data_IF_090348092536
#
_entry.id   IF_090348092536
#
_cell.length_a   1.000
_cell.length_b   1.000
_cell.length_c   1.000
_cell.angle_alpha   90.00
_cell.angle_beta   90.00
_cell.angle_gamma   90.00
#
_symmetry.space_group_name_H-M   'P 1'
#
loop_
_entity.id
_entity.type
_entity.pdbx_description
1 polymer ?
#
# COMPACT_ATOMS: atom_id res chain seq x y z
N UNK A 1 31.20 -72.32 -83.17
CA UNK A 1 29.95 -71.46 -82.27
C UNK A 1 30.52 -70.86 -81.56
N UNK A 2 30.46 -69.33 -81.82
CA UNK A 2 30.82 -68.27 -80.41
C UNK A 2 31.69 -67.95 -79.74
N UNK A 3 32.62 -67.03 -80.00
CA UNK A 3 32.34 -65.25 -78.98
C UNK A 3 32.43 -65.70 -78.04
N UNK A 4 32.94 -64.87 -77.34
CA UNK A 4 32.78 -64.14 -76.16
C UNK A 4 34.15 -63.87 -75.12
N UNK A 5 34.17 -62.19 -75.10
CA UNK A 5 35.18 -61.76 -74.23
C UNK A 5 34.28 -61.34 -73.10
N UNK A 6 34.95 -61.26 -71.84
CA UNK A 6 34.05 -59.70 -70.46
C UNK A 6 35.46 -59.88 -69.82
N UNK A 7 35.64 -58.87 -69.35
CA UNK A 7 35.81 -57.66 -69.28
C UNK A 7 35.86 -57.25 -67.59
N UNK A 8 36.83 -56.17 -67.52
CA UNK A 8 37.53 -55.71 -65.86
C UNK A 8 36.34 -54.71 -65.48
N UNK A 9 36.09 -54.76 -64.90
CA UNK A 9 35.15 -53.58 -63.85
C UNK A 9 35.60 -53.50 -62.79
N UNK A 10 36.44 -51.72 -63.07
CA UNK A 10 36.93 -51.05 -61.68
C UNK A 10 35.73 -50.35 -61.23
N UNK A 11 35.73 -50.15 -59.79
CA UNK A 11 34.99 -49.51 -58.71
C UNK A 11 35.43 -47.80 -58.75
N UNK A 12 34.85 -46.89 -59.44
CA UNK A 12 35.00 -45.90 -58.65
C UNK A 12 34.38 -45.39 -57.76
N UNK A 13 34.99 -44.78 -56.69
CA UNK A 13 34.23 -44.07 -55.67
C UNK A 13 34.46 -42.68 -55.71
N UNK A 14 33.11 -42.09 -55.49
CA UNK A 14 32.99 -40.39 -55.83
C UNK A 14 32.84 -40.21 -54.13
N UNK A 15 33.68 -39.42 -53.90
CA UNK A 15 33.79 -38.73 -52.55
C UNK A 15 32.47 -37.34 -52.93
N UNK A 16 32.06 -37.47 -52.31
CA UNK A 16 30.77 -35.71 -52.34
C UNK A 16 31.53 -34.99 -51.48
N UNK A 17 31.64 -33.70 -51.63
CA UNK A 17 32.25 -32.82 -50.89
C UNK A 17 31.01 -32.01 -50.33
N UNK A 18 30.72 -32.00 -49.21
CA UNK A 18 29.51 -31.17 -48.87
C UNK A 18 29.73 -30.18 -48.23
N UNK A 19 29.96 -28.82 -48.70
CA UNK A 19 29.76 -27.15 -48.29
C UNK A 19 28.97 -26.75 -47.48
N UNK A 20 29.60 -27.02 -45.90
CA UNK A 20 28.39 -26.10 -45.04
C UNK A 20 28.83 -24.84 -44.91
N UNK A 21 27.67 -23.75 -45.41
CA UNK A 21 27.59 -22.82 -45.15
C UNK A 21 27.15 -22.06 -44.02
N UNK A 22 28.06 -21.94 -43.08
CA UNK A 22 28.12 -21.39 -41.97
C UNK A 22 27.48 -19.98 -41.61
N UNK A 23 26.52 -19.79 -41.76
CA UNK A 23 25.34 -18.42 -41.32
C UNK A 23 25.74 -17.32 -39.80
N UNK A 24 26.53 -16.68 -40.23
CA UNK A 24 27.03 -16.04 -38.69
C UNK A 24 25.44 -15.63 -37.58
N UNK A 25 25.76 -15.90 -36.67
CA UNK A 25 24.58 -15.54 -35.92
C UNK A 25 24.97 -14.62 -35.61
N UNK A 26 24.15 -13.63 -35.73
CA UNK A 26 23.85 -12.12 -35.07
C UNK A 26 23.29 -12.21 -33.86
N UNK A 27 24.03 -12.10 -32.57
CA UNK A 27 24.31 -12.20 -31.42
C UNK A 27 23.10 -11.12 -31.53
N UNK A 28 21.81 -10.79 -30.99
CA UNK A 28 20.81 -9.95 -30.78
C UNK A 28 21.74 -9.17 -29.39
N UNK A 29 21.63 -7.66 -29.01
CA UNK A 29 22.24 -6.93 -27.93
C UNK A 29 20.93 -7.53 -26.85
N UNK A 30 21.97 -7.80 -26.17
CA UNK A 30 21.08 -7.92 -24.75
C UNK A 30 20.47 -6.43 -24.38
N UNK A 31 19.17 -6.75 -24.13
CA UNK A 31 18.67 -5.21 -23.80
C UNK A 31 18.96 -4.98 -22.38
N UNK A 32 19.98 -4.21 -22.31
CA UNK A 32 20.68 -3.70 -20.94
C UNK A 32 18.91 -3.23 -20.06
N UNK A 33 18.44 -3.78 -19.08
CA UNK A 33 17.13 -3.84 -18.34
C UNK A 33 17.18 -2.57 -17.79
N UNK A 34 16.82 -1.23 -17.96
CA UNK A 34 16.69 0.04 -17.49
C UNK A 34 16.45 -0.30 -15.88
N UNK A 35 17.49 0.36 -15.26
CA UNK A 35 17.34 0.27 -13.71
C UNK A 35 16.16 0.28 -13.04
N UNK A 36 15.31 -0.49 -13.02
CA UNK A 36 13.93 -0.53 -11.82
C UNK A 36 13.96 0.46 -10.77
N UNK A 37 13.34 1.46 -10.70
CA UNK A 37 13.15 2.19 -8.94
C UNK A 37 12.89 1.48 -8.32
N UNK A 38 13.60 1.98 -7.17
CA UNK A 38 12.63 0.92 -5.44
C UNK A 38 12.05 2.03 -5.07
N UNK A 39 11.59 3.10 -5.78
CA UNK A 39 11.01 3.97 -4.66
C UNK A 39 9.45 3.21 -5.23
N UNK A 40 8.62 3.90 -3.90
CA UNK A 40 7.17 3.41 -3.89
C UNK A 40 6.40 4.43 -4.18
N UNK A 41 5.38 4.66 -4.65
CA UNK A 41 4.57 6.21 -4.83
C UNK A 41 3.17 5.37 -3.56
N UNK A 42 2.63 6.72 -2.90
CA UNK A 42 1.30 6.51 -2.46
C UNK A 42 0.48 7.87 -3.26
N UNK A 43 -0.58 7.41 -3.54
CA UNK A 43 -1.95 8.31 -4.58
C UNK A 43 -3.56 8.16 -3.88
N UNK A 44 -4.08 8.74 -4.01
CA UNK A 44 -5.55 9.00 -3.58
C UNK A 44 -6.32 9.69 -5.35
N UNK A 45 -6.93 10.29 -4.21
CA UNK A 45 -8.22 11.23 -4.97
C UNK A 45 -7.51 12.91 -5.54
N UNK A 46 -6.42 13.40 -4.87
CA UNK A 46 -5.86 14.40 -5.60
C UNK A 46 -5.25 14.02 -6.82
N UNK A 47 -4.87 12.65 -6.74
CA UNK A 47 -4.06 12.24 -8.42
C UNK A 47 -5.43 11.95 -9.06
N UNK A 48 -6.35 11.87 -9.14
CA UNK A 48 -7.36 11.21 -10.06
C UNK A 48 -7.23 12.52 -11.30
N UNK A 49 -7.03 11.92 -12.85
CA UNK A 49 -6.84 12.78 -14.12
C UNK A 49 -5.72 12.95 -14.22
N UNK A 50 -4.94 12.47 -13.28
CA UNK A 50 -3.38 12.58 -13.56
C UNK A 50 -2.71 11.26 -13.93
N UNK A 51 -1.78 11.29 -14.55
CA UNK A 51 -0.83 10.01 -15.08
C UNK A 51 0.44 10.15 -14.05
N UNK A 52 0.57 8.83 -13.28
CA UNK A 52 1.15 8.50 -12.04
C UNK A 52 2.33 8.18 -12.47
N UNK A 53 3.31 7.89 -12.21
CA UNK A 53 4.75 7.14 -13.09
C UNK A 53 4.35 5.78 -13.03
N UNK A 54 5.06 4.90 -13.64
CA UNK A 54 4.71 3.86 -14.38
C UNK A 54 6.21 2.82 -13.73
N UNK A 55 7.42 3.15 -13.27
CA UNK A 55 8.65 2.70 -12.84
C UNK A 55 7.97 2.06 -11.20
N UNK A 56 7.14 2.30 -10.90
CA UNK A 56 7.16 2.17 -9.23
C UNK A 56 7.68 0.76 -8.85
N UNK A 57 8.21 0.48 -7.47
CA UNK A 57 8.50 -0.69 -6.58
C UNK A 57 7.15 -1.22 -6.35
N UNK A 58 6.53 -0.41 -5.66
CA UNK A 58 5.05 -0.46 -5.15
C UNK A 58 3.97 0.58 -5.09
N UNK A 59 2.68 0.08 -5.07
CA UNK A 59 2.19 1.15 -4.61
C UNK A 59 0.99 1.00 -3.87
N UNK A 60 1.01 2.90 -3.45
CA UNK A 60 -0.08 2.80 -1.80
C UNK A 60 -0.95 3.30 -2.34
N UNK A 61 -2.28 2.73 -2.25
CA UNK A 61 -3.71 3.56 -2.74
C UNK A 61 -4.65 3.78 -1.46
N UNK A 62 -5.19 5.21 -1.37
CA UNK A 62 -6.43 5.48 -0.83
C UNK A 62 -7.55 5.23 -1.25
N UNK A 63 -7.86 4.46 0.08
CA UNK A 63 -9.59 3.70 -0.44
C UNK A 63 -10.78 4.87 -0.02
N UNK A 64 -10.36 5.99 0.75
CA UNK A 64 -10.85 6.70 0.95
C UNK A 64 -10.81 8.08 0.34
N UNK A 65 -11.35 9.27 0.13
CA UNK A 65 -11.01 10.45 -0.89
C UNK A 65 -10.88 11.71 0.13
N UNK A 66 -10.19 11.36 0.98
CA UNK A 66 -9.68 12.74 1.80
C UNK A 66 -11.01 12.68 3.19
N UNK A 67 -12.00 12.14 3.27
CA UNK A 67 -12.42 11.79 4.17
C UNK A 67 -12.82 10.86 4.36
N UNK A 68 -13.36 10.39 5.98
CA UNK A 68 -13.16 8.49 6.28
C UNK A 68 -14.75 8.02 5.79
N UNK A 69 -15.28 9.14 5.25
CA UNK A 69 -16.64 8.68 4.95
C UNK A 69 -16.89 8.78 3.73
N UNK A 70 -16.08 8.97 2.87
CA UNK A 70 -16.25 9.52 1.17
C UNK A 70 -15.38 8.20 0.57
N UNK A 71 -15.75 8.05 -0.50
CA UNK A 71 -14.89 6.78 -1.22
C UNK A 71 -14.14 7.75 -2.43
N UNK A 72 -13.29 7.02 -2.80
CA UNK A 72 -11.59 7.53 -3.56
C UNK A 72 -12.43 7.18 -4.93
N UNK A 73 -13.22 8.40 -5.76
CA UNK A 73 -13.64 8.50 -7.14
C UNK A 73 -12.94 8.16 -7.95
N UNK A 74 -11.53 7.63 -8.02
CA UNK A 74 -10.66 6.93 -9.09
C UNK A 74 -10.46 5.98 -8.35
N UNK A 75 -10.46 5.42 -6.90
CA UNK A 75 -9.80 3.99 -6.61
C UNK A 75 -9.65 2.88 -7.64
N UNK A 76 -10.52 2.82 -8.96
CA UNK A 76 -10.29 1.51 -9.56
C UNK A 76 -9.32 1.65 -10.21
N UNK A 77 -9.05 2.95 -11.03
CA UNK A 77 -8.12 3.23 -11.52
C UNK A 77 -6.71 2.97 -11.51
N UNK A 78 -6.60 3.71 -10.17
CA UNK A 78 -5.30 3.77 -9.20
C UNK A 78 -5.22 1.93 -8.36
N UNK A 79 -5.81 1.43 -8.25
CA UNK A 79 -5.92 -0.49 -7.84
C UNK A 79 -4.97 -0.87 -8.83
N UNK A 80 -5.84 -0.37 -10.09
CA UNK A 80 -5.38 -1.30 -11.62
C UNK A 80 -3.38 -0.60 -11.69
N UNK A 81 -3.43 0.48 -11.80
CA UNK A 81 -2.33 1.13 -11.76
C UNK A 81 -1.33 0.63 -10.81
N UNK A 82 -1.40 0.65 -9.40
CA UNK A 82 -0.78 0.06 -8.27
C UNK A 82 -0.56 -1.61 -8.45
N UNK A 83 -1.45 -2.59 -9.04
CA UNK A 83 -1.20 -3.78 -9.40
C UNK A 83 -0.21 -4.26 -10.37
N UNK A 84 0.51 -2.61 -11.52
CA UNK A 84 1.34 -3.36 -12.22
C UNK A 84 2.79 -3.06 -11.72
N UNK A 85 2.88 -2.57 -10.27
CA UNK A 85 4.54 -2.09 -9.11
C UNK A 85 4.97 -3.72 -9.58
N UNK A 86 6.73 -3.42 -9.66
CA UNK A 86 7.26 -4.60 -9.66
C UNK A 86 7.62 -5.44 -8.47
N UNK A 87 7.55 -4.87 -7.75
CA UNK A 87 7.11 -5.89 -6.34
C UNK A 87 9.16 -6.74 -6.18
N UNK A 88 10.07 -5.37 -6.43
CA UNK A 88 11.08 -5.77 -5.77
C UNK A 88 12.00 -4.95 -4.62
N UNK A 89 11.39 -4.62 -4.25
CA UNK A 89 11.23 -4.59 -2.27
C UNK A 89 10.89 -5.53 -1.39
N UNK A 90 11.36 -5.17 0.00
CA UNK A 90 10.72 -5.95 0.67
C UNK A 90 9.16 -5.85 1.30
N UNK A 91 8.59 -4.52 0.90
CA UNK A 91 7.15 -3.86 0.66
C UNK A 91 6.18 -4.54 -0.01
N UNK A 92 5.45 -5.03 -0.21
CA UNK A 92 3.99 -5.70 -0.46
C UNK A 92 3.93 -4.59 -2.02
N UNK A 93 3.73 -5.55 -3.30
CA UNK A 93 3.84 -4.64 -4.40
C UNK A 93 2.81 -3.66 -4.60
N UNK A 94 1.11 -4.03 -3.89
CA UNK A 94 0.12 -3.17 -3.92
C UNK A 94 -0.78 -3.16 -1.88
N UNK A 95 -0.42 -2.22 -2.12
CA UNK A 95 -1.12 -1.36 -0.34
C UNK A 95 -1.99 -0.79 -0.40
N UNK A 96 -2.69 -0.47 1.06
CA UNK A 96 -3.41 0.41 1.07
C UNK A 96 -3.71 1.26 1.82
N UNK A 97 -4.34 2.70 1.83
CA UNK A 97 -4.65 3.51 3.36
C UNK A 97 -5.92 3.65 3.52
N UNK A 98 -5.95 4.56 4.81
CA UNK A 98 -7.76 4.78 4.77
C UNK A 98 -7.26 6.03 5.62
N UNK A 99 -7.51 7.01 5.36
CA UNK A 99 -7.79 8.36 5.97
C UNK A 99 -8.98 8.23 7.60
N UNK A 100 -7.90 8.61 8.52
CA UNK A 100 -8.57 7.98 9.43
C UNK A 100 -9.66 9.66 10.42
N UNK A 101 -10.70 9.22 11.07
CA UNK A 101 -11.08 10.39 11.80
C UNK A 101 -11.33 9.90 12.79
N UNK A 102 -11.86 10.84 13.94
CA UNK A 102 -12.78 10.93 15.25
C UNK A 102 -13.49 11.94 15.11
N UNK A 103 -15.15 12.63 14.93
CA UNK A 103 -15.64 13.72 15.10
C UNK A 103 -16.58 13.94 16.00
N UNK A 104 -16.33 13.01 17.15
CA UNK A 104 -16.90 13.47 18.48
C UNK A 104 -16.96 14.55 19.27
N UNK A 105 -15.78 15.69 18.85
CA UNK A 105 -16.23 16.95 19.60
C UNK A 105 -17.65 17.87 18.34
N UNK A 106 -17.77 17.36 17.34
CA UNK A 106 -18.40 18.44 16.27
C UNK A 106 -19.62 16.81 15.85
N UNK A 107 -20.14 16.68 16.54
CA UNK A 107 -21.63 15.39 16.47
C UNK A 107 -22.81 15.82 15.90
N UNK A 108 -23.07 17.22 16.14
CA UNK A 108 -24.19 17.74 15.30
C UNK A 108 -24.24 18.14 14.58
N UNK A 109 -22.99 17.74 13.50
CA UNK A 109 -22.35 18.16 12.30
C UNK A 109 -22.02 16.34 11.37
N UNK A 110 -22.24 15.43 12.12
CA UNK A 110 -21.83 13.94 12.18
C UNK A 110 -23.16 13.07 12.15
N UNK A 111 -23.27 12.51 10.92
CA UNK A 111 -24.63 12.01 10.59
C UNK A 111 -24.59 10.44 10.28
N UNK A 112 -22.92 9.54 10.95
CA UNK A 112 -22.66 8.59 10.60
C UNK A 112 -22.03 8.22 12.39
N UNK A 113 -22.08 8.86 13.33
CA UNK A 113 -21.98 8.46 14.32
C UNK A 113 -22.78 7.47 15.25
N UNK A 114 -22.08 6.59 15.85
CA UNK A 114 -22.82 5.31 16.55
C UNK A 114 -23.62 6.00 17.76
N UNK A 115 -24.68 5.10 17.11
CA UNK A 115 -26.09 5.41 18.61
C UNK A 115 -26.07 4.04 19.48
N UNK A 116 -25.37 3.00 18.88
CA UNK A 116 -25.56 2.03 20.01
C UNK A 116 -24.27 0.83 19.89
N UNK A 117 -23.48 0.02 20.28
CA UNK A 117 -23.04 -1.28 20.27
C UNK A 117 -21.90 -1.47 21.22
N UNK A 118 -21.49 -3.08 21.22
CA UNK A 118 -20.66 -3.66 22.22
C UNK A 118 -19.46 -3.45 21.91
N UNK A 119 -18.74 -2.57 22.87
CA UNK A 119 -17.32 -2.44 22.80
C UNK A 119 -16.27 -3.02 23.36
N UNK A 120 -15.02 -2.99 23.90
CA UNK A 120 -14.49 -3.15 25.13
C UNK A 120 -14.15 -2.20 25.55
N UNK A 121 -14.76 -1.19 25.28
CA UNK A 121 -14.72 0.00 26.51
C UNK A 121 -16.15 0.47 27.19
N UNK A 122 -17.14 -0.90 26.78
CA UNK A 122 -18.37 -0.96 27.28
C UNK A 122 -19.46 -0.38 26.10
N UNK A 123 -20.88 -0.02 26.62
CA UNK A 123 -22.09 0.18 25.36
C UNK A 123 -21.32 1.63 24.75
N UNK A 124 -21.41 1.45 24.12
CA UNK A 124 -21.78 2.82 22.85
C UNK A 124 -23.33 3.20 23.11
N UNK A 125 -23.76 4.57 23.55
CA UNK A 125 -25.13 4.72 23.29
C UNK A 125 -25.50 6.13 23.07
N UNK A 126 -24.49 6.95 21.71
CA UNK A 126 -24.68 7.73 21.30
C UNK A 126 -23.79 9.01 22.02
N UNK A 127 -23.12 8.75 23.11
CA UNK A 127 -22.30 9.62 23.87
C UNK A 127 -20.80 9.92 22.88
N UNK A 128 -20.36 10.89 23.08
CA UNK A 128 -18.44 11.30 22.57
C UNK A 128 -17.99 10.68 23.67
N UNK A 129 -18.06 9.07 23.59
CA UNK A 129 -16.93 8.40 24.86
C UNK A 129 -16.51 7.69 24.31
N UNK A 130 -15.15 6.95 25.11
CA UNK A 130 -14.21 5.85 24.41
C UNK A 130 -14.81 4.59 23.45
N UNK A 131 -16.27 4.40 23.87
CA UNK A 131 -17.13 3.09 23.29
C UNK A 131 -17.55 3.68 22.14
N UNK A 132 -18.27 4.66 22.03
CA UNK A 132 -18.42 5.48 20.34
C UNK A 132 -17.52 5.53 19.60
N UNK A 133 -16.11 5.98 20.25
CA UNK A 133 -15.28 6.11 19.33
C UNK A 133 -14.58 5.15 18.78
N UNK A 134 -13.90 4.05 19.62
CA UNK A 134 -14.30 2.60 19.08
C UNK A 134 -14.79 2.44 18.08
N UNK A 135 -16.58 2.43 18.20
CA UNK A 135 -17.61 2.04 17.09
C UNK A 135 -17.45 2.58 16.05
N UNK A 136 -17.40 3.55 16.43
CA UNK A 136 -17.15 5.00 15.09
C UNK A 136 -15.83 4.38 14.28
N UNK A 137 -14.61 4.38 14.56
CA UNK A 137 -13.82 3.48 13.55
C UNK A 137 -13.83 1.95 12.90
N UNK A 138 -14.57 1.51 13.73
CA UNK A 138 -14.83 0.13 13.38
C UNK A 138 -15.79 0.40 11.96
N UNK A 139 -17.00 1.35 12.03
CA UNK A 139 -17.68 1.42 11.17
C UNK A 139 -17.02 1.64 10.08
N UNK A 140 -15.84 2.65 10.33
CA UNK A 140 -15.58 3.38 9.23
C UNK A 140 -14.87 2.79 8.00
N UNK A 141 -13.44 1.61 9.50
CA UNK A 141 -12.96 0.67 8.34
C UNK A 141 -13.86 -0.15 7.74
N UNK A 142 -14.85 -0.50 8.51
CA UNK A 142 -15.97 -1.74 7.79
C UNK A 142 -16.75 -1.05 6.16
N UNK A 143 -16.83 0.12 6.16
CA UNK A 143 -17.49 0.86 4.73
C UNK A 143 -16.32 0.80 4.24
N UNK A 144 -15.12 1.46 4.22
CA UNK A 144 -14.22 1.70 3.41
C UNK A 144 -14.27 0.44 2.89
N UNK A 145 -13.83 -1.29 3.20
CA UNK A 145 -13.78 -2.43 2.47
C UNK A 145 -14.46 -2.72 2.25
N UNK A 146 -15.64 -2.79 2.71
CA UNK A 146 -17.24 -3.23 2.09
C UNK A 146 -17.44 -2.63 0.72
N UNK A 147 -17.68 -1.26 1.33
CA UNK A 147 -18.57 -0.49 0.09
C UNK A 147 -17.22 0.31 -1.06
N UNK A 148 -15.94 0.09 -0.79
CA UNK A 148 -15.37 1.33 -1.22
C UNK A 148 -14.10 0.17 -2.20
N UNK A 149 -13.72 -0.60 -1.42
CA UNK A 149 -12.29 -1.47 -1.61
C UNK A 149 -12.93 -2.25 -2.22
N UNK A 150 -13.66 -3.22 -2.03
CA UNK A 150 -14.23 -4.89 -2.72
C UNK A 150 -15.01 -4.59 -3.43
N UNK A 151 -15.90 -3.70 -4.37
CA UNK A 151 -16.19 -3.52 -5.15
C UNK A 151 -15.37 -2.97 -6.52
N UNK A 152 -14.67 -1.92 -6.01
CA UNK A 152 -13.77 -1.50 -7.05
C UNK A 152 -12.79 -2.30 -7.67
N UNK A 153 -11.67 -3.82 -6.65
CA UNK A 153 -11.16 -4.44 -6.72
C UNK A 153 -11.86 -5.47 -7.81
N UNK A 154 -12.47 -5.86 -7.13
CA UNK A 154 -13.85 -6.87 -8.14
C UNK A 154 -13.68 -6.13 -9.46
N UNK A 155 -13.82 -4.93 -9.78
CA UNK A 155 -14.24 -4.32 -11.22
C UNK A 155 -12.95 -4.13 -11.72
N UNK A 156 -11.12 -4.21 -11.25
CA UNK A 156 -10.83 -4.53 -12.10
C UNK A 156 -9.45 -5.97 -12.08
N UNK A 157 -10.54 -6.58 -11.45
CA UNK A 157 -9.71 -8.23 -11.32
C UNK A 157 -8.76 -7.79 -10.48
N UNK A 158 -8.23 -7.80 -9.34
CA UNK A 158 -7.79 -7.90 -8.52
C UNK A 158 -8.03 -8.48 -6.92
N UNK A 159 -7.14 -8.90 -6.35
CA UNK A 159 -8.02 -9.78 -5.33
C UNK A 159 -8.71 -8.60 -4.02
N UNK A 160 -9.87 -9.01 -3.90
CA UNK A 160 -11.10 -8.31 -3.16
C UNK A 160 -10.79 -8.54 -1.92
N UNK A 161 -9.92 -9.59 -1.27
CA UNK A 161 -10.21 -9.78 0.19
C UNK A 161 -8.82 -9.08 0.84
N UNK A 162 -9.31 -8.65 2.30
CA UNK A 162 -8.50 -7.78 2.85
C UNK A 162 -7.17 -7.97 3.17
N UNK A 163 -7.17 -9.47 3.99
CA UNK A 163 -5.81 -10.18 4.31
C UNK A 163 -5.02 -10.40 3.22
N UNK A 164 -5.18 -9.70 1.47
CA UNK A 164 -3.68 -10.23 0.94
C UNK A 164 -3.16 -8.72 0.75
N UNK A 165 -3.61 -7.87 1.25
CA UNK A 165 -3.22 -6.05 1.74
C UNK A 165 -2.39 -5.94 2.91
N UNK A 166 -1.54 -4.81 2.91
CA UNK A 166 -1.28 -3.92 4.34
C UNK A 166 -1.94 -2.93 4.05
N UNK A 167 -2.74 -2.49 5.00
CA UNK A 167 -3.68 -1.17 5.66
C UNK A 167 -2.90 -0.26 6.29
N UNK A 168 -2.38 1.28 6.03
CA UNK A 168 -2.38 1.96 6.62
C UNK A 168 -3.50 2.87 7.30
N UNK A 169 -3.46 2.81 8.48
CA UNK A 169 -4.16 3.73 9.50
C UNK A 169 -3.73 5.32 9.06
N UNK A 170 -4.29 6.61 8.24
CA UNK A 170 -3.78 7.78 7.93
C UNK A 170 -3.82 8.40 8.91
N UNK A 171 -3.20 9.15 10.10
CA UNK A 171 -3.61 10.27 11.19
C UNK A 171 -2.50 10.92 10.97
N UNK A 172 -3.31 11.81 10.26
CA UNK A 172 -2.78 13.49 10.57
C UNK A 172 -4.38 14.34 10.88
N UNK A 173 -3.59 15.63 10.87
CA UNK A 173 -3.98 16.94 11.73
C UNK A 173 -4.78 17.39 10.56
N UNK A 174 -5.01 17.34 8.89
CA UNK A 174 -5.85 17.14 8.54
C UNK A 174 -7.07 16.84 8.35
N UNK A 175 -7.11 15.62 9.22
CA UNK A 175 -7.91 14.94 9.00
C UNK A 175 -9.16 15.93 10.45
N UNK A 176 -10.80 14.97 10.67
CA UNK A 176 -11.68 15.64 11.70
C UNK A 176 -10.84 14.49 13.19
N UNK A 177 -10.44 15.18 13.99
CA UNK A 177 -9.78 14.92 15.55
C UNK A 177 -10.53 15.79 16.37
N UNK A 178 -10.95 14.99 17.76
CA UNK A 178 -10.81 15.58 18.76
C UNK A 178 -9.41 16.03 19.35
N UNK A 179 -9.39 17.34 20.00
CA UNK A 179 -8.33 18.20 20.49
C UNK A 179 -8.24 18.96 22.30
N UNK A 180 -7.69 19.30 22.48
CA UNK A 180 -7.37 20.20 23.65
C UNK A 180 -7.54 19.81 25.46
N UNK A 181 -7.58 18.15 24.69
CA UNK A 181 -7.71 17.29 26.68
C UNK A 181 -6.71 15.60 26.30
N UNK A 182 -6.21 14.67 27.52
CA UNK A 182 -6.04 13.90 27.46
C UNK A 182 -7.16 13.27 27.15
N UNK A 183 -8.47 13.38 27.40
CA UNK A 183 -9.63 12.00 26.94
C UNK A 183 -10.20 12.37 25.91
N UNK A 184 -9.67 13.38 24.85
CA UNK A 184 -9.72 13.47 23.79
C UNK A 184 -8.85 12.78 22.98
N UNK A 185 -7.77 12.78 23.43
CA UNK A 185 -7.05 11.90 22.93
C UNK A 185 -6.84 10.39 22.96
N UNK A 186 -7.56 10.10 24.21
CA UNK A 186 -7.87 8.42 24.34
C UNK A 186 -8.51 8.34 23.74
N UNK A 187 -10.26 9.07 23.22
CA UNK A 187 -11.13 8.59 22.44
C UNK A 187 -10.64 8.62 21.10
N UNK A 188 -9.65 9.24 20.45
CA UNK A 188 -9.17 9.16 18.99
C UNK A 188 -8.35 7.79 19.31
N UNK A 189 -7.31 7.46 20.21
CA UNK A 189 -7.50 6.16 20.38
C UNK A 189 -8.12 5.06 20.04
N UNK A 190 -9.03 5.34 20.99
CA UNK A 190 -10.04 4.24 20.90
C UNK A 190 -10.35 4.06 19.27
N UNK A 191 -10.90 5.14 18.86
CA UNK A 191 -11.42 5.28 16.96
C UNK A 191 -10.50 4.54 16.25
N UNK A 192 -9.11 4.93 16.30
CA UNK A 192 -7.93 3.72 16.00
C UNK A 192 -7.95 2.32 16.19
N UNK A 193 -7.97 1.98 17.16
CA UNK A 193 -7.92 0.40 17.90
C UNK A 193 -9.25 -0.11 17.16
N UNK A 194 -10.37 0.68 17.36
CA UNK A 194 -11.74 0.28 16.03
C UNK A 194 -11.50 -0.27 14.88
N UNK A 195 -10.78 0.93 14.46
CA UNK A 195 -10.41 0.23 12.70
C UNK A 195 -9.36 -0.96 12.95
N UNK A 196 -8.10 -0.73 13.23
CA UNK A 196 -7.48 -2.24 13.36
C UNK A 196 -8.11 -3.06 14.02
N UNK A 197 -8.86 -3.15 15.04
CA UNK A 197 -9.80 -4.58 15.06
C UNK A 197 -10.87 -4.87 13.98
N UNK A 198 -11.76 -3.98 13.34
CA UNK A 198 -12.19 -4.29 11.84
C UNK A 198 -11.20 -5.39 11.12
N UNK A 199 -10.55 -4.44 10.64
CA UNK A 199 -9.14 -5.20 9.62
C UNK A 199 -8.57 -6.31 10.07
N UNK A 200 -7.93 -6.54 11.32
CA UNK A 200 -7.32 -7.69 11.99
C UNK A 200 -8.62 -9.04 11.85
N UNK A 201 -9.92 -8.31 11.52
CA UNK A 201 -11.21 -10.15 11.76
C UNK A 201 -10.85 -10.19 10.51
N UNK A 202 -10.56 -8.96 9.50
CA UNK A 202 -10.60 -9.73 8.05
C UNK A 202 -9.33 -10.64 8.12
N UNK A 203 -8.28 -10.70 8.74
CA UNK A 203 -6.92 -10.95 8.53
C UNK A 203 -5.89 -10.22 8.10
N UNK A 204 -6.21 -8.86 7.61
CA UNK A 204 -5.27 -7.62 6.90
C UNK A 204 -4.33 -7.27 8.57
N UNK A 205 -3.08 -7.20 7.37
CA UNK A 205 -1.99 -6.56 8.09
C UNK A 205 -2.16 -5.02 8.76
N UNK A 206 -2.04 -4.40 9.60
CA UNK A 206 -2.83 -2.90 10.03
C UNK A 206 -0.91 -2.52 10.12
N UNK A 207 -1.11 -1.18 9.36
CA UNK A 207 0.56 -0.32 10.24
C UNK A 207 -0.69 0.96 10.29
N UNK A 208 0.78 2.06 10.99
CA UNK A 208 0.53 3.22 11.20
C UNK A 208 0.73 4.47 10.26
N UNK A 209 0.30 5.36 10.01
CA UNK A 209 0.70 6.59 8.95
C UNK A 209 0.94 7.75 10.11
N UNK A 210 1.77 8.71 10.07
CA UNK A 210 1.53 9.69 10.58
C UNK A 210 3.40 10.07 10.81
N UNK A 211 3.44 11.64 11.30
CA UNK A 211 4.65 11.83 11.43
C UNK A 211 4.66 11.95 13.04
N UNK A 212 5.32 12.02 14.18
CA UNK A 212 5.80 11.80 15.34
C UNK A 212 5.06 13.14 15.82
N UNK A 213 5.09 14.22 15.22
CA UNK A 213 4.30 15.36 15.94
C UNK A 213 3.13 15.83 15.80
N UNK A 214 2.37 14.61 14.39
CA UNK A 214 0.86 14.92 14.48
C UNK A 214 0.65 13.94 14.91
N UNK A 215 1.15 12.98 14.97
CA UNK A 215 0.62 11.80 16.39
C UNK A 215 0.72 11.88 17.72
N UNK A 216 1.72 12.93 18.16
CA UNK A 216 2.05 13.34 19.78
C UNK A 216 0.79 14.01 19.45
N UNK A 217 0.02 14.91 18.77
CA UNK A 217 -0.90 15.78 18.85
C UNK A 217 -2.33 15.52 19.28
N UNK A 218 -2.23 13.86 18.09
CA UNK A 218 -3.62 13.47 17.90
C UNK A 218 -3.68 12.44 18.53
N UNK A 219 -3.05 11.42 19.12
CA UNK A 219 -2.57 10.20 19.90
C UNK A 219 -2.49 10.55 21.01
N UNK A 220 -0.91 11.23 21.03
CA UNK A 220 -0.54 10.64 22.27
C UNK A 220 0.25 9.79 22.21
N UNK A 221 0.87 8.91 24.12
CA UNK A 221 1.48 8.48 24.28
C UNK A 221 0.27 6.85 24.20
N UNK A 222 0.30 5.69 23.69
CA UNK A 222 -0.35 4.70 23.23
C UNK A 222 0.59 3.58 24.97
N UNK A 223 -0.35 2.85 25.65
CA UNK A 223 0.10 1.96 26.51
C UNK A 223 0.31 0.36 26.09
N UNK A 224 1.01 -0.13 26.67
CA UNK A 224 1.39 -1.45 26.26
C UNK A 224 0.60 -2.38 26.15
N UNK A 225 -0.76 -2.19 27.14
CA UNK A 225 -2.09 -2.57 26.75
C UNK A 225 -3.03 -2.72 25.55
N UNK A 226 -2.89 -1.28 24.74
CA UNK A 226 -3.66 -1.35 23.19
C UNK A 226 -2.73 -2.32 22.46
N UNK A 227 -4.70 -2.61 21.60
CA UNK A 227 -3.86 -3.58 19.88
C UNK A 227 -3.08 -3.03 19.05
N UNK A 228 -2.75 -1.17 19.10
CA UNK A 228 -2.29 -0.74 18.43
C UNK A 228 -0.54 -0.62 18.93
N UNK A 229 0.03 -1.41 20.00
CA UNK A 229 1.18 -1.53 19.71
C UNK A 229 1.62 -2.91 19.23
N UNK A 230 3.12 -2.37 18.62
CA UNK A 230 4.03 -3.60 17.92
C UNK A 230 3.49 -3.26 16.45
N UNK A 231 2.32 -2.86 16.15
CA UNK A 231 2.31 -2.09 15.07
C UNK A 231 3.22 -1.61 14.29
N UNK A 232 3.63 -1.76 12.63
CA UNK A 232 4.91 -1.19 12.19
C UNK A 232 3.97 0.72 11.58
N UNK A 233 5.11 0.95 11.66
CA UNK A 233 5.02 2.83 11.06
C UNK A 233 5.66 2.79 10.01
N UNK A 234 4.68 3.92 9.09
CA UNK A 234 5.46 4.14 8.04
C UNK A 234 5.50 5.93 8.41
N UNK A 235 6.61 6.59 8.11
CA UNK A 235 6.69 7.78 8.78
C UNK A 235 7.18 8.94 7.55
N UNK A 236 5.80 9.94 7.84
CA UNK A 236 5.81 10.96 6.99
C UNK A 236 7.01 12.32 7.76
N UNK A 237 7.25 12.77 7.06
CA UNK A 237 7.63 14.54 7.09
C UNK A 237 9.46 14.59 6.35
N UNK A 238 9.47 14.09 5.35
CA UNK A 238 11.04 14.53 4.74
C UNK A 238 10.66 15.02 3.76
N UNK A 239 11.56 16.03 3.08
CA UNK A 239 11.14 16.03 1.88
C UNK A 239 12.51 15.99 0.49
N UNK A 240 13.28 15.05 0.91
CA UNK A 240 14.66 14.31 0.58
C UNK A 240 14.59 13.10 0.05
N UNK A 241 15.25 12.60 -0.55
CA UNK A 241 15.18 10.46 -0.35
C UNK A 241 16.11 10.35 0.85
N UNK A 242 17.17 11.16 0.86
CA UNK A 242 18.13 11.04 1.79
C UNK A 242 17.41 11.35 3.74
N UNK A 243 17.04 12.00 3.43
CA UNK A 243 16.05 12.18 4.70
C UNK A 243 15.13 11.04 5.08
N UNK A 244 14.59 10.46 4.20
CA UNK A 244 13.55 9.55 4.18
C UNK A 244 14.44 8.35 4.48
N UNK A 245 15.73 8.29 4.05
CA UNK A 245 16.44 6.94 4.26
C UNK A 245 17.14 7.21 6.16
N UNK A 246 16.94 8.06 6.48
CA UNK A 246 17.56 8.66 7.73
C UNK A 246 16.95 8.51 8.49
N UNK A 247 15.31 8.60 7.99
CA UNK A 247 13.83 8.44 8.78
C UNK A 247 13.52 7.25 8.89
N UNK A 248 14.29 6.03 8.68
CA UNK A 248 14.43 4.70 8.86
C UNK A 248 14.74 4.24 10.27
N UNK A 249 15.50 5.12 10.63
CA UNK A 249 16.44 4.69 12.04
C UNK A 249 15.80 6.13 13.42
N UNK A 250 14.39 6.72 12.87
CA UNK A 250 13.76 6.81 14.12
C UNK A 250 12.55 6.12 14.75
N UNK A 251 12.53 6.44 16.27
CA UNK A 251 11.32 5.87 16.55
C UNK A 251 9.99 5.68 15.92
N UNK A 252 9.59 4.45 16.55
CA UNK A 252 8.28 4.18 15.40
C UNK A 252 7.17 5.22 16.66
N UNK A 253 5.82 5.40 15.91
CA UNK A 253 5.00 5.98 16.26
C UNK A 253 3.70 5.29 17.87
N UNK A 254 4.53 3.65 17.90
CA UNK A 254 3.79 3.31 18.75
C UNK A 254 4.70 2.25 19.57
N UNK A 255 4.80 2.09 20.79
CA UNK A 255 6.06 0.80 21.77
C UNK A 255 5.79 -0.29 20.92
N UNK A 256 7.13 -1.12 20.77
CA UNK A 256 7.41 -2.22 19.95
C UNK A 256 7.20 -2.39 18.63
N UNK A 257 6.90 -1.43 17.89
CA UNK A 257 6.51 -1.37 16.90
C UNK A 257 8.29 -1.15 15.57
N UNK A 258 8.00 -1.29 14.70
CA UNK A 258 8.92 -0.68 13.35
C UNK A 258 8.81 0.27 12.59
N UNK A 259 9.97 1.22 12.54
CA UNK A 259 9.88 1.97 11.03
C UNK A 259 10.26 0.93 9.72
N UNK A 260 8.88 1.09 8.95
CA UNK A 260 9.24 -0.11 7.63
C UNK A 260 9.29 0.73 6.41
N UNK A 261 8.47 2.05 6.59
CA UNK A 261 8.35 2.86 5.41
C UNK A 261 8.43 4.11 5.73
N UNK A 262 8.92 5.00 4.97
CA UNK A 262 9.27 6.58 5.26
C UNK A 262 8.79 7.30 3.92
N UNK A 263 7.92 8.13 4.11
CA UNK A 263 7.64 9.40 2.69
C UNK A 263 8.59 10.53 2.61
N UNK A 264 8.55 10.95 1.28
CA UNK A 264 9.07 11.99 1.32
C UNK A 264 8.44 12.73 -0.10
N UNK A 265 8.48 13.85 0.33
CA UNK A 265 7.75 14.99 -0.89
C UNK A 265 8.84 15.93 -1.33
N UNK A 266 9.89 15.85 -2.42
CA UNK A 266 10.56 16.50 -3.15
C UNK A 266 9.63 17.64 -3.54
N UNK A 267 10.60 18.99 -3.02
CA UNK A 267 9.89 20.23 -3.73
C UNK A 267 9.95 19.96 -5.34
N UNK A 268 8.90 20.74 -6.01
CA UNK A 268 9.04 21.21 -7.27
C UNK A 268 8.54 19.92 -8.28
N UNK A 269 8.10 18.99 -7.99
CA UNK A 269 7.54 17.70 -8.42
C UNK A 269 5.96 17.21 -8.46
N UNK A 270 5.14 18.29 -7.68
CA UNK A 270 3.75 18.30 -7.78
C UNK A 270 3.02 17.92 -6.99
N UNK A 271 4.08 17.62 -5.88
CA UNK A 271 3.20 16.83 -4.65
C UNK A 271 3.12 15.66 -5.00
N UNK A 272 3.50 15.13 -5.99
CA UNK A 272 3.79 13.61 -5.35
C UNK A 272 4.33 12.96 -4.52
N UNK A 273 3.77 12.08 -3.90
CA UNK A 273 4.54 11.39 -2.69
C UNK A 273 5.32 10.30 -3.11
N UNK A 274 6.14 9.77 -2.12
CA UNK A 274 7.31 9.26 -2.58
C UNK A 274 7.31 8.53 -1.36
N UNK A 275 7.75 7.23 -1.58
CA UNK A 275 7.80 6.26 -0.49
C UNK A 275 9.39 5.44 -0.38
N UNK A 276 10.19 5.06 0.64
CA UNK A 276 11.30 4.19 0.63
C UNK A 276 11.10 3.38 1.53
N UNK A 277 11.18 1.82 1.40
CA UNK A 277 11.07 0.79 1.94
C UNK A 277 12.54 0.86 2.87
N UNK A 278 12.01 0.36 4.32
CA UNK A 278 12.84 0.88 5.70
C UNK A 278 13.49 -0.52 5.36
N UNK A 279 15.36 -1.00 5.76
CA UNK A 279 15.29 -2.28 6.03
C UNK A 279 14.69 -3.62 7.26
#
# INVERSE_FOLDING_TARGET
>A
MRRGAAAVTAVLALLGLQLLLATPATAAPFASATPQSRVGYDISHPQCGSTPPDDQAFGIVGVNGGLATRANPCLREQLQWAGRSSGITDQPAVQLYLNTANPGQVLDDVTTWPSAGATPYGSCEGANDQACSWRYGWERARNSVVSFFAPAARAVQIDSSPHRYTWWLDVETSNTWQAGSSDARARNLAALEGMAAYLESEGAEVGLYSTGRQWGQIVGTVSEDSPLTELDSWLAGAVTYEQAVDACGLDPLVPGGRVVLTQYVPDGLDGLDHNHSCP
#
